data_IF_493103789445
#
_entry.id   IF_493103789445
#
_cell.length_a   1.000
_cell.length_b   1.000
_cell.length_c   1.000
_cell.angle_alpha   90.00
_cell.angle_beta   90.00
_cell.angle_gamma   90.00
#
_symmetry.space_group_name_H-M   'P 1'
#
loop_
_entity.id
_entity.type
_entity.pdbx_description
1 polymer ?
#
# COMPACT_ATOMS: atom_id res chain seq x y z
N UNK A 1 -15.07 7.36 6.25
CA UNK A 1 -13.89 8.02 6.31
C UNK A 1 -12.71 7.87 6.72
N UNK A 2 -12.17 8.36 5.69
CA UNK A 2 -10.42 7.75 6.05
C UNK A 2 -9.92 7.31 7.49
N UNK A 3 -10.05 8.17 8.28
CA UNK A 3 -9.71 7.74 9.84
C UNK A 3 -10.56 7.02 10.32
N UNK A 4 -11.59 6.02 9.68
CA UNK A 4 -12.12 4.90 10.29
C UNK A 4 -11.76 3.83 9.75
N UNK A 5 -11.36 4.10 8.23
CA UNK A 5 -11.04 2.67 7.68
C UNK A 5 -9.26 2.74 8.11
N UNK A 6 -8.61 3.98 8.45
CA UNK A 6 -7.68 3.35 9.09
C UNK A 6 -7.32 2.58 10.55
N UNK A 7 -7.92 3.15 11.37
CA UNK A 7 -8.36 2.61 12.76
C UNK A 7 -8.98 1.01 12.67
N UNK A 8 -9.88 0.81 11.84
CA UNK A 8 -9.92 -0.68 11.59
C UNK A 8 -8.68 -1.56 10.89
N UNK A 9 -7.98 -0.72 10.33
CA UNK A 9 -7.27 -1.54 9.32
C UNK A 9 -5.79 -1.91 10.23
N UNK A 10 -5.64 -0.67 10.64
CA UNK A 10 -4.17 -0.59 11.77
C UNK A 10 -3.74 -1.87 12.59
N UNK A 11 -5.32 -2.12 13.18
CA UNK A 11 -4.75 -3.06 14.27
C UNK A 11 -4.68 -4.56 13.76
N UNK A 12 -5.39 -4.83 12.90
CA UNK A 12 -5.11 -6.13 11.72
C UNK A 12 -3.94 -5.92 11.19
N UNK A 13 -3.48 -5.07 10.28
CA UNK A 13 -1.98 -5.39 10.04
C UNK A 13 -1.02 -5.04 11.00
N UNK A 14 -1.23 -4.73 12.06
CA UNK A 14 -0.16 -4.64 12.98
C UNK A 14 -0.35 -6.02 13.47
N UNK A 15 -0.82 -6.63 13.78
CA UNK A 15 -0.72 -8.46 14.18
C UNK A 15 -0.49 -8.95 12.86
N UNK A 16 -0.43 -8.90 11.51
CA UNK A 16 0.04 -9.71 10.28
C UNK A 16 1.55 -9.50 10.38
N UNK A 17 1.83 -8.37 10.74
CA UNK A 17 3.05 -7.69 10.11
C UNK A 17 4.19 -7.98 11.40
N UNK A 18 3.76 -7.92 12.55
CA UNK A 18 4.14 -8.67 13.81
C UNK A 18 4.76 -10.04 13.48
N UNK A 19 3.53 -10.94 13.47
CA UNK A 19 3.41 -12.30 13.13
C UNK A 19 4.65 -13.03 12.35
N UNK A 20 4.64 -11.59 11.22
CA UNK A 20 5.74 -12.34 9.51
C UNK A 20 6.95 -12.05 10.17
N UNK A 21 7.49 -10.86 11.45
CA UNK A 21 8.49 -10.28 11.63
C UNK A 21 9.09 -11.74 12.62
N UNK A 22 8.06 -11.86 13.61
CA UNK A 22 8.68 -13.26 14.55
C UNK A 22 8.97 -14.50 13.41
N UNK A 23 8.33 -14.52 12.64
CA UNK A 23 8.68 -15.82 11.53
C UNK A 23 10.31 -15.27 10.75
N UNK A 24 10.74 -14.01 11.11
CA UNK A 24 12.03 -13.84 10.33
C UNK A 24 12.03 -13.41 8.69
N UNK A 25 10.45 -12.70 8.19
CA UNK A 25 10.68 -12.73 7.05
C UNK A 25 11.44 -11.91 6.34
N UNK A 26 12.22 -12.04 5.13
CA UNK A 26 12.79 -11.15 4.57
C UNK A 26 12.29 -10.70 3.47
N UNK A 27 11.22 -10.80 3.05
CA UNK A 27 10.64 -10.35 1.39
C UNK A 27 10.33 -9.11 1.49
N UNK A 28 9.61 -9.13 0.31
CA UNK A 28 8.89 -7.73 -0.21
C UNK A 28 7.32 -7.52 0.55
N UNK A 29 7.14 -6.21 1.27
CA UNK A 29 5.75 -6.02 1.29
C UNK A 29 5.24 -4.74 0.19
N UNK A 30 4.05 -5.48 -0.20
CA UNK A 30 2.82 -4.52 -1.22
C UNK A 30 2.19 -3.88 -0.67
N UNK A 31 1.58 -2.68 -0.16
CA UNK A 31 0.62 -2.65 0.71
C UNK A 31 -0.17 -1.96 -0.65
N UNK A 32 -1.57 -2.46 -0.81
CA UNK A 32 -2.62 -1.56 -1.17
C UNK A 32 -3.52 -0.98 -0.10
N UNK A 33 -3.50 -1.35 1.00
CA UNK A 33 -4.37 -1.40 2.02
C UNK A 33 -4.37 0.77 2.17
N UNK A 34 -6.19 1.15 1.81
CA UNK A 34 -6.04 2.67 2.16
C UNK A 34 -6.49 2.92 3.71
N UNK A 35 -5.56 4.01 3.96
CA UNK A 35 -4.76 5.28 3.32
C UNK A 35 -3.70 4.62 3.28
N UNK A 36 -3.08 4.26 1.59
CA UNK A 36 -2.25 3.98 1.63
C UNK A 36 -0.83 4.46 2.00
N UNK A 37 0.02 5.20 1.71
CA UNK A 37 1.07 6.03 2.50
C UNK A 37 1.12 5.97 3.74
N UNK A 38 0.00 5.78 4.81
CA UNK A 38 0.07 6.03 5.96
C UNK A 38 -0.11 4.60 6.71
N UNK A 39 -0.21 3.38 5.93
CA UNK A 39 -0.38 2.33 6.36
C UNK A 39 1.30 1.57 5.92
N UNK A 40 1.61 1.77 4.66
CA UNK A 40 2.82 2.04 3.80
C UNK A 40 4.28 2.23 4.88
N UNK A 41 3.99 3.46 5.33
CA UNK A 41 4.53 3.82 6.43
C UNK A 41 4.77 3.16 8.10
N UNK A 42 3.54 2.71 8.13
CA UNK A 42 3.36 2.37 9.35
C UNK A 42 3.98 0.51 9.19
N UNK A 43 3.38 0.14 8.33
CA UNK A 43 3.93 -1.71 7.37
C UNK A 43 5.77 -1.39 7.95
N UNK A 44 6.63 -0.28 7.15
CA UNK A 44 7.68 0.07 7.19
C UNK A 44 8.38 -0.16 8.44
N UNK A 45 7.63 0.91 9.65
CA UNK A 45 8.04 0.71 10.98
C UNK A 45 8.12 -0.45 11.80
N UNK A 46 7.15 -1.23 11.20
CA UNK A 46 6.86 -2.79 12.35
C UNK A 46 7.65 -3.32 11.64
N UNK A 47 7.16 -3.65 10.49
CA UNK A 47 8.40 -4.77 9.98
C UNK A 47 9.99 -4.96 10.44
N UNK A 48 10.55 -3.71 10.69
CA UNK A 48 11.84 -3.24 10.46
C UNK A 48 12.75 -3.70 9.72
N UNK A 49 12.32 -4.30 8.01
CA UNK A 49 12.96 -4.07 6.95
C UNK A 49 13.72 -2.84 6.47
N UNK A 50 14.85 -2.71 6.04
CA UNK A 50 14.78 -1.46 4.95
C UNK A 50 14.13 -0.91 4.15
N UNK A 51 13.99 0.32 3.74
CA UNK A 51 13.02 1.18 3.27
C UNK A 51 12.70 0.35 1.62
N UNK A 52 13.68 -0.35 1.07
CA UNK A 52 13.24 -0.94 -0.26
C UNK A 52 12.94 -2.10 -0.42
N UNK A 53 12.16 -2.76 0.95
CA UNK A 53 11.11 -3.53 1.06
C UNK A 53 10.00 -3.63 1.41
N UNK A 54 9.83 -2.30 1.80
CA UNK A 54 8.11 -1.87 1.79
C UNK A 54 7.63 -1.09 1.19
N UNK A 55 6.42 -1.53 -0.32
CA UNK A 55 6.18 -0.45 -1.48
C UNK A 55 4.58 -0.25 -1.24
N UNK A 56 4.06 1.22 -1.07
CA UNK A 56 2.54 0.94 -1.36
C UNK A 56 2.46 1.45 -2.69
N UNK A 57 1.38 0.88 -3.30
CA UNK A 57 0.47 1.22 -4.75
C UNK A 57 0.57 2.91 -4.92
N UNK A 58 0.25 3.41 -4.25
CA UNK A 58 0.02 4.94 -4.16
C UNK A 58 -0.92 4.88 -4.75
N UNK A 59 -0.76 5.81 -5.85
CA UNK A 59 -1.53 6.29 -6.82
C UNK A 59 -1.08 5.56 -8.43
N UNK A 60 -0.81 4.30 -8.16
CA UNK A 60 -0.45 3.41 -9.55
C UNK A 60 -2.30 3.35 -10.49
N UNK A 61 -3.08 2.82 -9.37
CA UNK A 61 -4.93 1.99 -10.02
C UNK A 61 -5.07 3.73 -10.84
N UNK A 62 -4.91 4.78 -9.54
CA UNK A 62 -5.87 6.60 -10.54
C UNK A 62 -4.75 6.69 -11.86
N UNK A 63 -3.44 6.36 -11.73
CA UNK A 63 -2.79 7.04 -12.79
C UNK A 63 -3.48 6.29 -13.93
N UNK A 64 -3.66 4.56 -13.71
CA UNK A 64 -4.12 3.85 -14.65
C UNK A 64 -5.54 4.18 -15.29
N UNK A 65 -6.23 4.68 -14.68
CA UNK A 65 -7.53 4.95 -14.23
C UNK A 65 -7.32 6.36 -15.58
N UNK A 66 -6.59 7.72 -14.90
CA UNK A 66 -6.59 8.36 -15.59
C UNK A 66 -5.98 8.65 -16.97
N UNK A 67 -4.92 7.58 -17.20
CA UNK A 67 -4.63 7.08 -18.20
C UNK A 67 -5.93 6.49 -19.29
N UNK A 68 -6.36 5.75 -18.84
CA UNK A 68 -7.96 5.04 -19.64
C UNK A 68 -8.64 6.29 -20.07
N UNK A 69 -8.76 7.32 -19.51
CA UNK A 69 -9.80 8.26 -19.47
C UNK A 69 -9.10 9.36 -20.60
N UNK A 70 -7.63 9.41 -20.37
CA UNK A 70 -7.27 10.39 -21.37
C UNK A 70 -7.18 10.05 -23.22
N UNK A 71 -6.58 8.65 -22.91
CA UNK A 71 -6.45 7.76 -24.26
C UNK A 71 -8.01 7.41 -24.72
N UNK A 72 -8.81 7.46 -23.89
CA UNK A 72 -10.33 7.40 -24.80
C UNK A 72 -10.91 9.06 -25.09
N UNK A 73 -10.75 10.06 -24.92
CA UNK A 73 -10.97 11.35 -25.51
C UNK A 73 -9.97 11.39 -26.20
N UNK A 74 -8.91 11.19 -26.44
CA UNK A 74 -8.15 11.95 -27.78
C UNK A 74 -7.82 10.77 -28.81
N UNK A 75 -8.46 9.41 -28.60
CA UNK A 75 -8.77 8.46 -29.75
C UNK A 75 -7.44 7.76 -29.94
N UNK A 76 -6.61 7.84 -28.50
CA UNK A 76 -5.49 6.68 -28.17
C UNK A 76 -5.38 5.67 -27.48
N UNK A 77 -4.32 4.79 -27.54
CA UNK A 77 -3.57 3.70 -27.13
C UNK A 77 -3.87 4.70 -25.51
N UNK A 78 -3.95 3.71 -24.32
CA UNK A 78 -3.97 3.98 -22.82
C UNK A 78 -2.44 3.93 -22.48
#
# INVERSE_FOLDING_TARGET
SRLVELQNNITELKDIVLSLKHANFKGKYIVATNPNDTITYYTQILSSLPKNHVFGSGTNLDSSRLKKILAKDLDLNP
#
